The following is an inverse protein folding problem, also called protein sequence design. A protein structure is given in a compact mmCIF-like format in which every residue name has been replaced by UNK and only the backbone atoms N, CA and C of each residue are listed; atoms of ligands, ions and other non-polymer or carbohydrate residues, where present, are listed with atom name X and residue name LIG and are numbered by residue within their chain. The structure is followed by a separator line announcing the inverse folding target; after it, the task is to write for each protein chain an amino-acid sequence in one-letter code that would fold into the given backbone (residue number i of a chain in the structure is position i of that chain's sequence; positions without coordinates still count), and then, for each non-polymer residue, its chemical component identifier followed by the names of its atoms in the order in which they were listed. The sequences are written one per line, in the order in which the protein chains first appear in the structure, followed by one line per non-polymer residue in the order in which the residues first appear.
data_IF_799646569040
#
_entry.id   IF_799646569040
#
_cell.length_a   1.000
_cell.length_b   1.000
_cell.length_c   1.000
_cell.angle_alpha   90.00
_cell.angle_beta   90.00
_cell.angle_gamma   90.00
#
_symmetry.space_group_name_H-M   'P 1'
#
loop_
_entity.id
_entity.type
_entity.pdbx_description
1 polymer ?
#
# COMPACT_ATOMS: atom_id res chain seq x y z
N UNK A 1 -7.03 17.78 -9.65
CA UNK A 1 -6.38 16.61 -8.76
C UNK A 1 -7.24 15.30 -8.98
N UNK A 2 -6.43 14.62 -10.32
CA UNK A 2 -7.21 13.51 -10.96
C UNK A 2 -7.73 12.74 -9.73
N UNK A 3 -8.97 12.93 -9.21
CA UNK A 3 -9.59 11.37 -8.09
C UNK A 3 -9.14 10.12 -8.66
N UNK A 4 -8.53 9.33 -8.18
CA UNK A 4 -8.13 8.11 -8.38
C UNK A 4 -9.15 7.61 -7.40
N UNK A 5 -10.02 6.69 -8.69
CA UNK A 5 -10.96 6.09 -7.75
C UNK A 5 -10.42 4.47 -6.98
N UNK A 6 -10.48 4.52 -5.97
CA UNK A 6 -10.19 3.32 -5.40
C UNK A 6 -11.39 2.65 -5.04
N UNK A 7 -10.71 0.88 -5.04
CA UNK A 7 -11.14 0.10 -5.13
C UNK A 7 -11.83 -0.50 -3.54
N UNK A 8 -12.94 -1.03 -3.06
CA UNK A 8 -12.84 -1.46 -1.41
C UNK A 8 -11.99 -2.26 -1.01
N UNK A 9 -10.65 -2.61 -1.41
CA UNK A 9 -9.64 -3.39 -1.24
C UNK A 9 -8.70 -2.23 -0.71
N UNK A 10 -8.15 -1.54 -1.20
CA UNK A 10 -7.38 -0.27 -1.45
C UNK A 10 -8.17 0.69 -0.17
N UNK A 11 -9.30 1.03 0.11
CA UNK A 11 -10.39 1.76 1.41
C UNK A 11 -9.98 0.78 2.36
N UNK A 12 -10.09 -0.62 2.39
CA UNK A 12 -9.96 -1.17 3.87
C UNK A 12 -8.29 -0.97 3.73
N UNK A 13 -7.12 -1.03 2.85
CA UNK A 13 -6.14 -1.20 3.54
C UNK A 13 -5.60 0.48 3.95
N UNK A 14 -5.69 1.35 3.00
CA UNK A 14 -6.05 2.38 3.77
C UNK A 14 -6.14 2.92 5.27
N UNK A 15 -7.57 2.30 5.67
CA UNK A 15 -8.39 2.49 6.96
C UNK A 15 -7.30 1.54 8.06
N UNK A 16 -7.01 0.48 7.52
CA UNK A 16 -6.14 -0.74 8.18
C UNK A 16 -4.63 0.37 8.93
N UNK A 17 -4.16 0.60 7.94
CA UNK A 17 -3.04 1.74 7.91
C UNK A 17 -2.89 2.82 8.96
N UNK A 18 -4.34 3.33 8.91
CA UNK A 18 -4.29 4.68 9.52
C UNK A 18 -4.56 4.28 10.91
N UNK A 19 -5.32 3.30 11.20
CA UNK A 19 -5.76 2.57 12.29
C UNK A 19 -4.45 2.32 13.54
N UNK A 20 -3.85 1.34 12.61
CA UNK A 20 -2.45 0.99 13.22
C UNK A 20 -1.04 2.22 13.10
N UNK A 21 -1.31 3.16 12.81
CA UNK A 21 -0.59 4.88 12.70
C UNK A 21 0.71 4.68 11.65
N UNK A 22 0.66 3.75 10.71
CA UNK A 22 1.33 3.89 9.40
C UNK A 22 1.12 5.13 8.41
N UNK A 23 2.50 5.83 7.70
CA UNK A 23 1.81 6.40 7.01
C UNK A 23 1.68 5.75 5.59
N UNK A 24 0.78 6.35 4.65
CA UNK A 24 0.11 6.02 3.57
C UNK A 24 0.81 6.88 2.42
N UNK A 25 1.54 6.17 1.40
CA UNK A 25 1.87 6.81 0.06
C UNK A 25 1.18 6.32 -1.03
N UNK A 26 -0.06 7.20 -1.90
CA UNK A 26 -0.56 7.32 -2.86
C UNK A 26 0.04 7.37 -4.03
N UNK A 27 1.31 7.27 -3.96
CA UNK A 27 1.89 7.43 -5.07
C UNK A 27 3.20 6.72 -5.59
N UNK A 28 3.05 5.56 -5.25
CA UNK A 28 4.13 4.43 -5.35
C UNK A 28 3.30 3.50 -6.66
N UNK A 29 4.32 3.56 -7.27
CA UNK A 29 4.24 2.87 -8.68
C UNK A 29 5.23 1.67 -8.72
N UNK A 30 4.84 0.26 -7.93
CA UNK A 30 5.45 -0.63 -8.27
C UNK A 30 5.93 -1.03 -9.57
N UNK A 31 6.86 -1.85 -9.60
CA UNK A 31 7.20 -3.11 -10.75
C UNK A 31 5.88 -3.50 -11.31
N UNK A 32 5.69 -3.30 -12.71
CA UNK A 32 4.77 -4.19 -13.20
C UNK A 32 3.51 -3.14 -13.35
N UNK A 33 3.25 -2.08 -12.58
CA UNK A 33 2.49 -1.20 -12.32
C UNK A 33 2.01 -0.14 -13.82
N UNK A 34 3.12 0.03 -14.63
CA UNK A 34 2.81 0.81 -16.03
C UNK A 34 2.51 2.03 -15.53
N UNK A 35 2.96 2.69 -14.78
CA UNK A 35 2.66 4.11 -14.33
C UNK A 35 1.54 4.60 -13.69
N UNK A 36 0.46 3.24 -13.29
CA UNK A 36 -0.68 3.53 -12.22
C UNK A 36 0.31 3.46 -10.58
N UNK A 37 -0.76 3.84 -10.02
CA UNK A 37 0.17 4.46 -8.32
C UNK A 37 -1.05 3.49 -7.84
N UNK A 38 -0.90 3.19 -6.37
CA UNK A 38 -1.30 2.47 -5.06
C UNK A 38 -0.91 3.14 -4.22
N UNK A 39 -2.27 3.26 -2.85
CA UNK A 39 -2.11 3.29 -2.07
C UNK A 39 -1.06 2.11 -1.57
N UNK A 40 0.42 2.62 -0.43
CA UNK A 40 1.38 1.85 -0.30
C UNK A 40 1.78 2.35 1.30
N UNK A 41 2.39 1.75 2.28
CA UNK A 41 3.18 1.44 3.52
C UNK A 41 4.69 0.80 3.54
N UNK A 42 5.50 1.98 3.98
CA UNK A 42 6.87 1.46 4.69
C UNK A 42 6.94 0.84 6.00
N UNK A 43 6.84 -0.84 5.93
CA UNK A 43 7.75 -1.27 6.98
C UNK A 43 9.28 -2.13 7.22
N UNK A 44 9.09 -2.49 8.28
CA UNK A 44 10.67 -3.61 8.04
C UNK A 44 10.63 -4.95 8.13
N UNK A 45 8.98 -5.32 8.91
CA UNK A 45 8.77 -6.71 8.96
C UNK A 45 7.15 -7.04 8.24
N UNK A 46 7.55 -8.00 7.75
CA UNK A 46 6.11 -7.92 7.39
C UNK A 46 4.92 -8.20 8.65
N UNK A 47 5.22 -8.68 9.31
CA UNK A 47 4.28 -9.08 10.84
C UNK A 47 4.37 -7.53 11.31
N UNK A 48 4.64 -6.68 11.04
CA UNK A 48 4.81 -5.18 10.98
C UNK A 48 2.80 -5.06 10.81
N UNK A 49 2.57 -5.14 10.30
CA UNK A 49 1.03 -4.55 9.43
C UNK A 49 -0.01 -5.95 9.23
N UNK A 50 -1.25 -5.69 9.99
CA UNK A 50 -2.38 -6.62 10.24
C UNK A 50 -3.53 -6.17 9.33
N UNK A 51 -3.75 -6.98 8.03
CA UNK A 51 -4.61 -6.60 7.61
C UNK A 51 -5.47 -7.67 6.86
N UNK A 52 -7.19 -7.58 6.65
CA UNK A 52 -7.44 -8.76 6.09
C UNK A 52 -7.33 -8.04 4.09
N UNK A 53 -6.53 -7.28 3.99
CA UNK A 53 -7.10 -6.42 2.41
C UNK A 53 -5.62 -7.29 1.70
N UNK A 54 -5.95 -7.56 0.49
CA UNK A 54 -4.76 -8.24 -0.63
C UNK A 54 -4.12 -7.03 -1.01
N UNK A 55 -2.91 -7.27 -0.24
CA UNK A 55 -1.33 -6.44 -0.68
C UNK A 55 -0.21 -7.35 -1.21
N UNK A 56 0.44 -6.88 -1.42
CA UNK A 56 1.66 -7.23 -2.19
C UNK A 56 2.83 -6.43 -2.10
N UNK A 57 3.87 -7.32 -1.92
CA UNK A 57 5.32 -6.86 -1.02
C UNK A 57 6.28 -6.24 -2.10
N UNK A 58 7.08 -5.60 -2.12
CA UNK A 58 8.13 -5.21 -2.70
C UNK A 58 9.78 -4.74 -1.84
N UNK A 59 10.59 -5.37 -2.17
CA UNK A 59 11.89 -5.02 -1.16
C UNK A 59 12.93 -4.20 -2.76
N UNK A 60 12.90 -2.82 -1.96
CA UNK A 60 13.58 -1.38 -2.55
C UNK A 60 14.18 -1.29 -1.83
N UNK A 61 15.29 -2.33 -1.52
CA UNK A 61 16.93 -2.27 -0.97
C UNK A 61 17.07 -1.50 0.44
N UNK A 62 15.93 -0.41 0.67
CA UNK A 62 16.03 0.38 2.20
C UNK A 62 14.72 -0.22 2.79
N UNK A 63 14.23 -1.03 2.62
CA UNK A 63 13.10 -1.28 3.49
C UNK A 63 11.67 -2.40 2.93
N UNK A 64 10.56 -3.03 3.10
CA UNK A 64 10.28 -3.63 2.66
C UNK A 64 9.01 -2.67 2.60
N UNK A 65 7.93 -2.60 1.42
CA UNK A 65 6.69 -1.70 1.00
C UNK A 65 6.16 -2.78 0.30
N UNK A 66 4.89 -2.50 1.42
CA UNK A 66 3.30 -3.05 1.29
C UNK A 66 2.95 -2.49 0.43
N UNK A 67 1.72 -2.34 -0.33
CA UNK A 67 0.75 -2.25 -1.62
C UNK A 67 -0.29 -3.05 -2.08
N UNK A 68 -1.23 -1.76 -1.86
CA UNK A 68 -2.58 -2.73 -2.13
C UNK A 68 -2.69 -2.52 -3.47
N UNK A 69 -3.63 -4.22 -3.81
CA UNK A 69 -4.52 -4.23 -5.12
C UNK A 69 -5.64 -3.69 -5.02
N UNK A 70 -5.79 -3.61 -6.87
CA UNK A 70 -7.02 -3.20 -6.94
C UNK A 70 -8.23 -4.61 -6.73
#
# INVERSE_FOLDING_TARGET
MNTIELSENQEQFISDADDQGFEVDYDYSGRYMYGATCPSIRITYVDDFHTDSNYKTDQLGLGLVLYAQH
#
